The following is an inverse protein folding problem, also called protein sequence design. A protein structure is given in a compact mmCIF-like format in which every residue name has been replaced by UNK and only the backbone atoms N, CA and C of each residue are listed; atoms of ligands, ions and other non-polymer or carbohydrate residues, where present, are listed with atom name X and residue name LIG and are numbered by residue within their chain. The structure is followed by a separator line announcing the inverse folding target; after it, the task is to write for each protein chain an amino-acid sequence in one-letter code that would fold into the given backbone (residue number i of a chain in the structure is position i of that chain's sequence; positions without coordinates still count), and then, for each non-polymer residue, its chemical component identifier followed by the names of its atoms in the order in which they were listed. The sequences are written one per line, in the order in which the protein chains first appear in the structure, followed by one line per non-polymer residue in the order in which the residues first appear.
data_IF_773340732449
#
_entry.id   IF_773340732449
#
_cell.length_a   1.000
_cell.length_b   1.000
_cell.length_c   1.000
_cell.angle_alpha   90.00
_cell.angle_beta   90.00
_cell.angle_gamma   90.00
#
_symmetry.space_group_name_H-M   'P 1'
#
loop_
_entity.id
_entity.type
_entity.pdbx_description
1 polymer ?
#
# COMPACT_ATOMS: atom_id res chain seq x y z
N UNK A 1 -0.72 14.46 12.16
CA UNK A 1 0.54 13.64 11.65
C UNK A 1 2.22 13.81 11.33
N UNK A 2 2.86 13.15 11.44
CA UNK A 2 3.94 13.24 11.61
C UNK A 2 4.37 13.33 9.98
N UNK A 3 5.54 14.38 9.38
CA UNK A 3 5.83 14.10 7.86
C UNK A 3 6.52 13.24 7.64
N UNK A 4 6.22 13.05 6.04
CA UNK A 4 6.55 11.61 5.97
C UNK A 4 8.41 11.92 5.10
N UNK A 5 9.48 11.82 5.39
CA UNK A 5 10.99 12.28 5.41
C UNK A 5 11.83 11.36 4.66
N UNK A 6 11.20 9.84 4.88
CA UNK A 6 11.75 8.85 4.47
C UNK A 6 11.18 8.17 3.74
N UNK A 7 10.81 7.63 2.01
CA UNK A 7 11.05 6.53 1.58
C UNK A 7 11.36 5.46 1.04
N UNK A 8 11.07 4.50 1.23
CA UNK A 8 11.74 3.22 1.05
C UNK A 8 11.07 2.54 -0.32
N UNK A 9 11.86 2.60 -1.60
CA UNK A 9 10.96 1.13 -2.16
C UNK A 9 12.38 0.18 -2.53
N UNK A 10 10.90 -0.47 -3.03
CA UNK A 10 12.20 -1.80 -3.03
C UNK A 10 12.10 -2.60 -4.63
N UNK A 11 13.34 -2.60 -5.08
CA UNK A 11 13.55 -3.27 -6.40
C UNK A 11 14.26 -4.50 -6.31
N UNK A 12 13.38 -5.59 -7.59
CA UNK A 12 13.76 -6.79 -8.24
C UNK A 12 14.57 -6.42 -9.58
N UNK A 13 15.01 -5.20 -9.76
CA UNK A 13 15.32 -4.75 -11.43
C UNK A 13 14.12 -5.29 -12.12
N UNK A 14 13.05 -5.40 -12.10
CA UNK A 14 12.16 -5.82 -13.20
C UNK A 14 11.18 -4.38 -13.55
N UNK A 15 10.67 -4.32 -14.61
CA UNK A 15 9.89 -3.69 -15.14
C UNK A 15 8.68 -2.71 -14.17
N UNK A 16 7.97 -4.21 -13.49
CA UNK A 16 6.98 -3.43 -12.24
C UNK A 16 7.25 -3.36 -11.13
N UNK A 17 8.47 -3.49 -10.68
CA UNK A 17 9.61 -2.74 -9.67
C UNK A 17 10.25 -0.63 -10.40
N UNK A 18 10.19 -1.21 -11.51
CA UNK A 18 10.35 0.28 -11.94
C UNK A 18 9.31 1.28 -11.94
N UNK A 19 8.50 0.99 -12.19
CA UNK A 19 7.03 1.82 -12.15
C UNK A 19 6.76 2.14 -10.79
N UNK A 20 7.19 1.46 -9.98
CA UNK A 20 6.90 1.38 -8.20
C UNK A 20 8.33 2.50 -7.88
N UNK A 21 9.48 2.08 -8.46
CA UNK A 21 10.63 2.80 -7.95
C UNK A 21 10.29 4.40 -8.29
N UNK A 22 9.94 4.69 -10.09
CA UNK A 22 9.30 6.13 -10.52
C UNK A 22 8.53 6.75 -9.52
N UNK A 23 7.08 6.03 -9.37
CA UNK A 23 6.20 6.43 -8.07
C UNK A 23 6.72 6.92 -6.98
N UNK A 24 7.67 5.94 -6.49
CA UNK A 24 7.99 6.52 -5.26
C UNK A 24 9.07 7.62 -5.51
N UNK A 25 9.87 8.09 -6.02
CA UNK A 25 10.26 8.98 -6.89
C UNK A 25 9.42 10.61 -7.10
N UNK A 26 8.42 10.48 -7.34
CA UNK A 26 7.54 11.22 -7.29
C UNK A 26 6.96 11.40 -6.13
N UNK A 27 6.73 11.02 -5.44
CA UNK A 27 5.93 10.93 -4.35
C UNK A 27 7.11 11.89 -3.30
N UNK A 28 8.54 11.23 -3.45
CA UNK A 28 9.55 11.73 -2.41
C UNK A 28 9.87 13.13 -3.29
N UNK A 29 9.87 13.72 -4.18
CA UNK A 29 9.67 14.53 -4.76
C UNK A 29 8.80 15.58 -4.38
N UNK A 30 7.34 15.26 -4.21
CA UNK A 30 6.34 16.32 -3.90
C UNK A 30 6.36 16.77 -2.24
N UNK A 31 6.64 15.19 -1.75
CA UNK A 31 7.02 15.26 -0.05
C UNK A 31 7.96 16.17 0.49
N UNK A 32 9.40 16.47 -0.27
CA UNK A 32 10.56 16.66 -0.20
C UNK A 32 11.35 15.63 0.92
N UNK A 33 11.21 14.64 0.27
CA UNK A 33 11.73 13.50 1.46
C UNK A 33 12.92 12.73 0.41
N UNK A 34 13.66 12.12 1.66
CA UNK A 34 14.61 11.29 0.93
C UNK A 34 14.31 10.00 0.64
N UNK A 35 14.15 9.44 -1.03
CA UNK A 35 13.99 8.22 -1.48
C UNK A 35 15.50 7.23 -0.80
N UNK A 36 14.95 6.26 -0.36
CA UNK A 36 15.80 4.70 -0.09
C UNK A 36 15.60 3.78 -1.21
N UNK A 37 16.80 3.69 -1.82
CA UNK A 37 16.50 2.14 -2.84
C UNK A 37 17.06 1.40 -2.48
N UNK A 38 16.06 -0.06 -1.91
CA UNK A 38 16.49 -1.05 -1.33
C UNK A 38 16.69 -2.76 -2.64
N UNK A 39 17.62 -3.21 -2.62
CA UNK A 39 17.81 -4.46 -3.44
C UNK A 39 18.36 -5.54 -2.29
N UNK A 40 17.25 -6.54 -2.37
CA UNK A 40 17.30 -7.69 -1.69
C UNK A 40 18.05 -9.14 -2.12
N UNK A 41 19.34 -9.65 -2.30
CA UNK A 41 19.85 -10.64 -2.67
C UNK A 41 19.80 -11.66 -2.14
N UNK A 42 18.77 -12.74 -2.76
CA UNK A 42 18.54 -14.18 -1.74
C UNK A 42 19.66 -14.87 -1.76
N UNK A 43 20.05 -15.63 -0.72
CA UNK A 43 20.80 -16.38 -0.42
C UNK A 43 20.38 -17.32 -1.42
N UNK A 44 21.75 -18.28 -1.43
CA UNK A 44 21.62 -19.06 -2.24
C UNK A 44 21.28 -20.60 -1.66
N UNK A 45 20.61 -21.14 -1.34
CA UNK A 45 20.44 -22.28 -0.28
C UNK A 45 21.34 -23.84 -1.15
N UNK A 46 22.23 -23.20 -1.43
CA UNK A 46 23.19 -24.88 -1.76
C UNK A 46 22.82 -26.08 -0.95
N UNK A 47 22.51 -27.25 -1.08
CA UNK A 47 23.12 -28.32 -0.09
C UNK A 47 24.29 -28.23 0.97
N UNK A 48 24.04 -28.20 2.15
CA UNK A 48 25.13 -28.51 3.07
C UNK A 48 25.41 -29.42 2.90
N UNK A 49 26.64 -29.81 2.86
CA UNK A 49 27.71 -31.00 2.61
C UNK A 49 29.18 -31.29 1.51
N UNK A 50 29.38 -30.33 1.27
CA UNK A 50 30.94 -30.22 0.59
C UNK A 50 31.13 -29.04 0.56
N UNK A 51 32.74 -29.08 1.12
CA UNK A 51 34.24 -28.18 1.30
C UNK A 51 34.09 -27.35 -0.08
N UNK A 52 33.55 -27.51 -1.12
CA UNK A 52 33.26 -26.87 -2.61
C UNK A 52 32.40 -25.96 -2.55
N UNK A 53 31.45 -26.32 -2.16
CA UNK A 53 30.16 -25.35 -1.68
C UNK A 53 30.44 -24.41 -1.18
N UNK A 54 30.93 -24.32 -0.03
CA UNK A 54 31.48 -22.70 0.63
C UNK A 54 32.22 -22.01 -0.20
N UNK A 55 33.11 -22.21 -0.46
CA UNK A 55 33.74 -20.97 -1.23
C UNK A 55 33.04 -20.90 -2.58
N UNK A 56 32.43 -21.67 -2.99
CA UNK A 56 31.91 -21.57 -4.28
C UNK A 56 30.53 -20.19 -3.87
N UNK A 57 29.97 -20.88 -3.01
CA UNK A 57 28.75 -19.42 -2.65
C UNK A 57 29.34 -18.27 -2.04
N UNK A 58 30.93 -17.96 -1.04
CA UNK A 58 31.13 -17.06 -1.16
C UNK A 58 31.31 -16.19 -2.71
N UNK A 59 32.03 -16.63 -3.64
CA UNK A 59 32.38 -15.88 -4.71
C UNK A 59 31.66 -15.58 -5.43
N UNK A 60 30.30 -16.72 -5.29
CA UNK A 60 28.68 -16.30 -5.70
C UNK A 60 27.85 -15.07 -5.60
N UNK A 61 28.43 -14.70 -4.26
CA UNK A 61 27.79 -14.11 -2.92
C UNK A 61 27.79 -12.87 -3.69
N UNK A 62 29.87 -12.35 -3.62
CA UNK A 62 30.32 -11.65 -4.10
C UNK A 62 30.30 -10.67 -5.23
N UNK A 63 30.02 -11.76 -6.25
CA UNK A 63 29.78 -11.11 -7.63
C UNK A 63 28.55 -10.57 -8.05
N UNK A 64 27.37 -11.19 -6.92
CA UNK A 64 26.05 -10.81 -7.09
C UNK A 64 26.09 -9.58 -6.47
N UNK A 65 26.35 -9.13 -5.44
CA UNK A 65 26.64 -8.29 -4.54
C UNK A 65 27.63 -7.00 -5.56
N UNK A 66 28.58 -7.67 -6.68
CA UNK A 66 28.71 -6.14 -7.27
C UNK A 66 27.85 -5.62 -8.55
N UNK A 67 27.48 -6.83 -9.08
CA UNK A 67 26.36 -6.71 -10.34
C UNK A 67 25.67 -5.86 -9.89
N UNK A 68 24.59 -6.10 -8.49
CA UNK A 68 23.86 -5.18 -7.89
C UNK A 68 23.76 -4.57 -7.54
N UNK A 69 24.84 -3.95 -7.01
CA UNK A 69 25.98 -2.53 -6.21
C UNK A 69 25.70 -1.53 -8.09
N UNK A 70 26.11 -2.31 -9.11
CA UNK A 70 25.99 -1.32 -10.22
C UNK A 70 25.06 -1.28 -10.61
N UNK A 71 24.32 -2.31 -10.74
CA UNK A 71 22.73 -1.56 -11.10
C UNK A 71 21.99 -1.13 -9.92
N UNK A 72 22.24 -0.48 -9.14
CA UNK A 72 21.14 0.12 -7.74
C UNK A 72 21.73 1.32 -8.23
N UNK A 73 23.46 1.41 -8.07
CA UNK A 73 23.85 2.84 -8.56
C UNK A 73 24.08 3.55 -9.08
N UNK A 74 23.21 2.92 -10.51
CA UNK A 74 23.30 3.54 -11.76
C UNK A 74 21.10 3.51 -11.86
N UNK A 75 20.86 2.98 -11.24
CA UNK A 75 19.30 3.38 -10.88
C UNK A 75 18.86 4.49 -10.20
N UNK A 76 19.91 4.73 -8.77
CA UNK A 76 19.98 5.82 -8.54
C UNK A 76 20.56 6.97 -8.73
N UNK A 77 21.46 7.13 -9.45
CA UNK A 77 21.69 7.92 -10.30
C UNK A 77 20.86 8.91 -11.37
N UNK A 78 19.97 8.01 -11.98
CA UNK A 78 19.21 8.39 -13.05
C UNK A 78 18.17 9.01 -12.31
N UNK A 79 17.15 8.25 -11.02
CA UNK A 79 16.78 9.60 -10.69
C UNK A 79 16.92 10.85 -9.76
N UNK A 80 18.69 10.49 -9.10
CA UNK A 80 18.97 11.82 -9.14
C UNK A 80 18.62 13.01 -10.40
N UNK A 81 19.04 12.38 -11.36
CA UNK A 81 19.06 13.36 -12.26
C UNK A 81 17.58 13.82 -12.90
N UNK A 82 16.86 12.67 -13.19
CA UNK A 82 15.44 13.08 -13.67
C UNK A 82 14.88 13.60 -12.41
N UNK A 83 14.51 13.35 -11.43
CA UNK A 83 13.85 13.66 -10.29
C UNK A 83 14.04 14.93 -9.27
N UNK A 84 15.18 15.04 -9.70
CA UNK A 84 16.52 16.12 -8.34
C UNK A 84 15.84 15.95 -7.24
N UNK A 85 15.94 14.68 -6.59
CA UNK A 85 15.47 14.15 -5.11
C UNK A 85 16.86 13.59 -4.86
N UNK A 86 17.02 13.54 -3.43
CA UNK A 86 18.16 12.81 -2.59
C UNK A 86 17.78 11.30 -2.67
N UNK A 87 18.66 10.44 -3.17
CA UNK A 87 18.44 9.07 -3.32
C UNK A 87 19.61 8.15 -2.71
N UNK A 88 19.03 7.17 -1.23
CA UNK A 88 20.26 6.47 -1.16
C UNK A 88 20.08 4.96 -1.46
N UNK A 89 21.22 4.50 -1.80
CA UNK A 89 21.12 2.80 -1.70
C UNK A 89 21.50 2.07 -0.64
N UNK A 90 20.70 0.72 -0.59
CA UNK A 90 20.63 -0.31 0.36
C UNK A 90 20.80 -1.32 -0.53
N UNK A 91 21.70 -2.58 -0.08
CA UNK A 91 21.90 -4.20 -0.50
C UNK A 91 22.10 -4.37 0.59
N UNK A 92 20.66 -5.63 0.71
CA UNK A 92 20.85 -6.39 1.78
C UNK A 92 20.51 -8.21 1.56
N UNK A 93 21.10 -9.05 2.01
CA UNK A 93 20.84 -10.09 1.81
C UNK A 93 19.86 -10.95 3.10
N UNK A 94 18.94 -11.99 2.17
CA UNK A 94 17.88 -12.07 2.80
C UNK A 94 16.50 -12.49 2.44
N UNK A 95 15.39 -12.66 3.04
CA UNK A 95 14.04 -12.85 2.37
C UNK A 95 13.59 -11.05 2.15
N UNK A 96 13.38 -10.83 1.16
CA UNK A 96 12.96 -9.66 0.68
C UNK A 96 11.95 -8.77 1.74
N UNK A 97 10.83 -9.33 2.01
CA UNK A 97 9.70 -8.75 2.61
C UNK A 97 10.62 -8.37 4.36
N UNK A 98 11.37 -9.14 4.51
CA UNK A 98 11.73 -8.74 5.93
C UNK A 98 12.88 -7.80 6.22
N UNK A 99 14.05 -8.17 4.93
CA UNK A 99 15.21 -6.95 4.85
C UNK A 99 14.82 -5.47 4.51
N UNK A 100 13.34 -5.34 3.76
CA UNK A 100 13.13 -4.16 3.51
C UNK A 100 11.98 -3.87 4.73
N UNK A 101 11.42 -4.42 5.44
CA UNK A 101 10.66 -3.86 6.73
C UNK A 101 11.61 -3.35 7.76
N UNK A 102 12.71 -3.98 7.91
CA UNK A 102 13.81 -3.72 8.83
C UNK A 102 14.70 -2.69 8.70
N UNK A 103 14.94 -2.37 7.21
CA UNK A 103 15.39 -1.43 6.43
C UNK A 103 14.69 0.02 7.03
N UNK A 104 13.10 -0.12 6.59
CA UNK A 104 12.28 0.94 6.63
C UNK A 104 12.24 1.30 8.23
N UNK A 105 12.41 0.00 8.99
CA UNK A 105 11.92 0.53 10.33
C UNK A 105 13.76 1.48 10.66
N UNK A 106 14.62 1.16 10.28
CA UNK A 106 16.24 1.67 10.94
C UNK A 106 16.32 2.66 10.18
N UNK A 107 15.66 3.25 8.71
CA UNK A 107 16.04 4.44 8.51
C UNK A 107 14.79 5.69 8.79
N UNK A 108 13.63 5.08 9.33
CA UNK A 108 12.44 5.50 10.21
C UNK A 108 11.62 5.85 9.11
N UNK A 109 11.46 5.37 7.88
CA UNK A 109 10.63 4.98 6.94
C UNK A 109 9.07 5.46 6.91
N UNK A 110 8.60 5.62 7.27
CA UNK A 110 6.95 5.72 7.20
C UNK A 110 5.99 5.58 5.79
N UNK A 111 6.30 5.24 5.10
CA UNK A 111 6.16 4.62 3.73
C UNK A 111 7.20 3.21 2.85
N UNK A 112 6.30 2.81 2.27
CA UNK A 112 7.21 1.96 1.76
C UNK A 112 6.06 1.85 0.42
N UNK A 113 7.11 1.71 -0.72
CA UNK A 113 6.92 1.70 -2.54
C UNK A 113 7.15 0.46 -2.75
N UNK A 114 6.22 -0.71 -3.13
CA UNK A 114 6.57 -1.59 -3.98
C UNK A 114 5.50 -2.38 -5.49
N UNK A 115 6.13 -3.02 -6.17
CA UNK A 115 5.36 -3.18 -7.17
C UNK A 115 4.59 -4.41 -6.64
N UNK A 116 3.14 -4.62 -7.31
CA UNK A 116 2.28 -5.47 -7.24
C UNK A 116 2.78 -6.35 -7.40
N UNK A 117 3.61 -6.92 -8.67
CA UNK A 117 4.36 -8.16 -9.37
C UNK A 117 5.99 -8.16 -9.27
N UNK A 118 6.78 -9.05 -9.39
CA UNK A 118 8.29 -8.83 -9.81
C UNK A 118 8.39 -10.05 -10.83
N UNK A 119 9.71 -10.45 -11.11
CA UNK A 119 10.00 -10.53 -12.24
C UNK A 119 9.89 -12.61 -12.65
N UNK A 120 9.07 -12.81 -10.96
CA UNK A 120 8.82 -14.61 -10.95
C UNK A 120 7.57 -14.24 -11.10
N UNK A 121 6.32 -13.52 -11.64
CA UNK A 121 5.66 -13.65 -11.39
C UNK A 121 4.72 -13.61 -13.00
N UNK A 122 4.12 -14.91 -13.59
CA UNK A 122 3.73 -14.93 -14.73
C UNK A 122 2.20 -14.87 -14.80
N UNK A 123 1.50 -14.62 -13.95
CA UNK A 123 0.08 -14.64 -14.09
C UNK A 123 0.13 -13.15 -13.35
N UNK A 124 -0.79 -12.62 -14.43
CA UNK A 124 -0.85 -10.96 -14.57
C UNK A 124 -2.34 -10.54 -13.51
N UNK A 125 -2.69 -11.64 -12.63
CA UNK A 125 -4.00 -10.84 -11.66
C UNK A 125 -3.08 -11.19 -10.18
N UNK A 126 -1.97 -11.98 -9.42
CA UNK A 126 -1.77 -11.83 -8.19
C UNK A 126 -0.67 -11.08 -7.69
N UNK A 127 -1.07 -10.69 -6.29
CA UNK A 127 0.16 -10.29 -5.70
C UNK A 127 1.17 -11.03 -5.41
N UNK A 128 2.42 -10.24 -5.89
CA UNK A 128 3.88 -10.95 -5.59
C UNK A 128 4.05 -11.15 -4.10
N UNK A 129 4.84 -12.31 -3.85
CA UNK A 129 4.89 -12.77 -2.58
C UNK A 129 5.62 -12.55 -1.70
N UNK A 130 6.89 -11.10 -2.09
CA UNK A 130 7.04 -10.04 -1.58
C UNK A 130 6.38 -8.98 -0.78
N UNK A 131 5.48 -8.25 -1.79
CA UNK A 131 4.26 -7.35 -1.71
C UNK A 131 3.29 -8.12 -0.48
N UNK A 132 2.92 -9.09 -0.65
CA UNK A 132 1.80 -10.11 0.07
C UNK A 132 2.12 -10.10 1.49
N UNK A 133 3.78 -10.37 1.51
CA UNK A 133 3.85 -10.67 2.95
C UNK A 133 4.49 -9.48 3.66
N UNK A 134 5.23 -8.29 2.54
CA UNK A 134 5.08 -6.86 3.32
C UNK A 134 4.37 -6.43 4.14
N UNK A 135 2.85 -6.99 3.53
CA UNK A 135 1.77 -6.39 3.86
C UNK A 135 1.27 -6.90 5.47
N UNK A 136 1.71 -8.13 5.87
CA UNK A 136 1.19 -8.70 7.06
C UNK A 136 2.32 -7.99 8.05
N UNK A 137 4.16 -7.86 8.08
CA UNK A 137 4.84 -7.77 8.86
C UNK A 137 5.58 -6.32 8.72
N UNK A 138 5.20 -4.96 8.11
CA UNK A 138 5.33 -4.04 8.19
C UNK A 138 4.70 -3.16 8.95
N UNK A 139 5.61 -2.26 9.51
CA UNK A 139 5.09 -1.26 10.77
C UNK A 139 4.78 0.18 9.64
N UNK A 140 5.41 0.16 8.68
CA UNK A 140 4.81 1.51 7.61
C UNK A 140 3.67 1.52 6.94
N UNK A 141 3.22 2.30 5.99
CA UNK A 141 2.07 2.25 5.30
C UNK A 141 2.82 2.06 3.68
N UNK A 142 2.16 1.16 3.05
CA UNK A 142 2.86 0.13 2.06
C UNK A 142 1.92 0.96 0.84
N UNK A 143 2.28 1.80 0.25
CA UNK A 143 2.01 1.45 -1.14
C UNK A 143 2.47 1.00 -2.29
N UNK A 144 1.12 -0.05 -2.88
CA UNK A 144 1.29 -1.26 -3.79
C UNK A 144 1.14 -0.34 -5.20
N UNK A 145 1.77 -0.55 -6.05
CA UNK A 145 1.92 0.03 -7.19
C UNK A 145 1.37 -0.60 -8.52
N UNK A 146 0.51 -0.64 -9.30
CA UNK A 146 -0.18 -1.26 -10.24
C UNK A 146 -0.18 -0.70 -11.53
N UNK A 147 -0.73 0.53 -11.28
CA UNK A 147 -0.30 1.26 -12.42
C UNK A 147 0.76 1.61 -13.46
N UNK A 148 0.48 1.16 -14.35
CA UNK A 148 1.53 1.57 -15.57
C UNK A 148 1.46 2.91 -15.99
N UNK A 149 0.96 3.45 -15.95
CA UNK A 149 1.01 5.12 -15.78
C UNK A 149 1.88 6.01 -15.14
N UNK A 150 2.83 6.82 -15.26
CA UNK A 150 3.53 7.33 -14.39
C UNK A 150 3.66 8.25 -14.32
N UNK A 151 2.05 9.16 -14.33
CA UNK A 151 2.20 10.70 -14.44
C UNK A 151 2.47 11.75 -13.62
N UNK A 152 2.81 12.71 -13.69
CA UNK A 152 2.46 13.81 -13.23
C UNK A 152 1.29 14.63 -13.14
N UNK A 153 0.22 15.35 -11.92
CA UNK A 153 0.48 14.81 -10.65
C UNK A 153 0.09 12.92 -10.12
N UNK A 154 0.75 12.28 -9.48
CA UNK A 154 0.18 10.98 -9.61
C UNK A 154 -0.64 9.98 -9.47
N UNK A 155 -2.07 11.00 -8.91
CA UNK A 155 -3.29 10.36 -8.41
C UNK A 155 -3.90 11.74 -8.62
N UNK A 156 -5.15 11.91 -9.10
CA UNK A 156 -6.76 12.67 -9.65
C UNK A 156 -7.49 12.11 -8.62
N UNK A 157 -7.71 11.24 -8.79
CA UNK A 157 -8.86 11.08 -8.17
C UNK A 157 -8.47 9.59 -7.02
N UNK A 158 -9.02 9.46 -6.00
CA UNK A 158 -8.45 8.69 -4.81
C UNK A 158 -9.81 8.58 -4.29
N UNK A 159 -9.86 7.09 -4.57
CA UNK A 159 -10.85 6.53 -3.23
C UNK A 159 -10.29 6.17 -2.10
N UNK A 160 -10.75 6.69 -0.56
CA UNK A 160 -10.50 6.41 0.69
C UNK A 160 -11.23 5.66 1.53
N UNK A 161 -11.57 4.33 1.30
CA UNK A 161 -12.33 3.23 1.84
C UNK A 161 -12.09 3.72 3.15
N UNK A 162 -12.88 3.90 4.45
CA UNK A 162 -12.99 3.75 5.71
C UNK A 162 -14.23 2.99 6.36
N UNK A 163 -13.83 2.62 7.18
CA UNK A 163 -14.73 1.89 8.49
C UNK A 163 -14.79 2.59 9.87
N UNK A 164 -15.40 2.77 10.79
CA UNK A 164 -15.68 3.36 11.96
C UNK A 164 -14.84 2.57 12.66
N UNK A 165 -13.63 1.79 12.92
CA UNK A 165 -12.52 1.48 13.32
C UNK A 165 -11.35 2.32 13.97
N UNK A 166 -10.90 2.38 15.23
CA UNK A 166 -10.08 3.12 15.68
C UNK A 166 -8.51 3.53 15.07
N UNK A 167 -8.56 4.43 14.79
CA UNK A 167 -7.52 4.86 13.30
C UNK A 167 -7.89 5.37 11.93
N UNK A 168 -9.20 5.51 12.26
CA UNK A 168 -9.75 5.81 10.18
C UNK A 168 -9.70 6.89 10.22
N UNK A 169 -9.38 8.01 10.85
CA UNK A 169 -8.84 9.50 10.46
C UNK A 169 -7.33 9.49 10.22
N UNK A 170 -6.72 8.13 9.83
CA UNK A 170 -5.69 8.36 9.55
C UNK A 170 -5.25 7.88 7.92
N UNK A 171 -6.36 7.29 7.23
CA UNK A 171 -6.86 7.53 5.69
C UNK A 171 -6.77 8.45 5.03
N UNK A 172 -8.10 9.44 5.34
CA UNK A 172 -7.98 11.11 4.27
C UNK A 172 -6.33 11.27 5.21
N UNK A 173 -5.88 11.50 6.20
CA UNK A 173 -4.86 12.38 6.42
C UNK A 173 -3.72 11.93 5.34
N UNK A 174 -3.47 10.78 5.68
CA UNK A 174 -2.54 10.36 4.67
C UNK A 174 -2.61 10.28 2.99
N UNK A 175 -3.61 10.15 3.01
CA UNK A 175 -4.48 10.49 1.41
C UNK A 175 -3.75 11.80 0.89
N UNK A 176 -4.03 12.88 1.52
CA UNK A 176 -3.97 14.11 1.55
C UNK A 176 -2.52 14.38 1.54
N UNK A 177 -1.80 13.49 1.99
CA UNK A 177 -0.06 13.55 2.23
C UNK A 177 0.32 13.19 1.09
N UNK A 178 -0.15 12.04 0.45
CA UNK A 178 0.37 11.29 -0.88
C UNK A 178 0.00 12.23 -1.85
N UNK A 179 -1.21 12.15 -2.25
CA UNK A 179 -1.89 13.22 -3.12
C UNK A 179 -2.99 14.53 -2.83
N UNK A 180 -1.89 15.42 -2.80
CA UNK A 180 -2.20 16.85 -2.38
C UNK A 180 -3.39 17.45 -3.66
N UNK A 181 -3.20 17.11 -4.62
CA UNK A 181 -4.07 17.93 -5.49
C UNK A 181 -5.21 16.93 -6.00
N UNK A 182 -5.22 15.57 -5.53
CA UNK A 182 -6.63 15.06 -5.84
C UNK A 182 -7.70 15.62 -5.38
N UNK A 183 -8.70 14.72 -6.06
CA UNK A 183 -10.17 14.80 -5.70
C UNK A 183 -9.71 13.32 -4.73
N UNK A 184 -10.65 13.60 -3.64
CA UNK A 184 -10.36 12.69 -2.80
C UNK A 184 -12.11 12.26 -2.53
N UNK A 185 -12.53 10.76 -2.44
CA UNK A 185 -14.11 10.81 -2.37
C UNK A 185 -13.92 9.87 -1.30
N UNK A 186 -14.23 9.93 0.00
CA UNK A 186 -14.51 9.13 0.95
C UNK A 186 -15.16 7.74 0.85
N UNK A 187 -15.31 6.53 0.75
CA UNK A 187 -16.04 5.70 0.86
C UNK A 187 -15.97 4.70 1.90
N UNK A 188 -17.96 4.55 2.24
CA UNK A 188 -18.21 3.41 3.44
C UNK A 188 -19.09 2.63 3.09
N UNK A 189 -18.32 1.11 3.05
CA UNK A 189 -19.63 0.34 2.60
C UNK A 189 -19.85 -0.71 4.08
N UNK A 190 -21.59 -0.50 3.76
CA UNK A 190 -22.28 -1.53 4.78
C UNK A 190 -22.22 -2.88 4.21
N UNK A 191 -21.94 -3.95 5.54
CA UNK A 191 -22.01 -5.09 4.59
C UNK A 191 -22.94 -5.49 5.36
N UNK A 192 -23.82 -6.22 4.02
CA UNK A 192 -24.89 -7.22 3.71
C UNK A 192 -25.20 -8.22 4.48
N UNK A 193 -23.86 -8.94 5.15
CA UNK A 193 -23.57 -9.99 6.08
C UNK A 193 -24.57 -9.86 7.22
N UNK A 194 -24.37 -8.36 7.46
CA UNK A 194 -25.03 -7.64 8.87
C UNK A 194 -26.49 -7.96 8.89
N UNK A 195 -26.80 -7.63 7.68
CA UNK A 195 -28.34 -7.86 7.65
C UNK A 195 -29.08 -8.99 7.14
N UNK A 196 -28.10 -9.96 6.90
CA UNK A 196 -28.38 -11.37 6.81
C UNK A 196 -28.49 -12.32 8.49
N UNK A 197 -27.48 -11.82 8.90
CA UNK A 197 -27.17 -12.21 10.79
C UNK A 197 -29.09 -11.58 11.04
N UNK A 198 -29.09 -10.33 11.32
CA UNK A 198 -30.22 -9.92 12.00
C UNK A 198 -31.20 -10.38 11.44
N UNK A 199 -31.78 -10.79 9.85
CA UNK A 199 -33.18 -11.78 9.81
C UNK A 199 -32.76 -12.88 9.64
N UNK A 200 -31.90 -13.31 9.83
CA UNK A 200 -31.52 -15.07 10.27
C UNK A 200 -32.16 -14.97 11.98
N UNK A 201 -31.35 -13.98 13.15
CA UNK A 201 -32.01 -13.23 14.36
C UNK A 201 -34.05 -13.42 14.33
N UNK A 202 -34.42 -13.30 13.29
CA UNK A 202 -36.13 -13.05 13.63
C UNK A 202 -36.39 -11.34 13.17
N UNK A 203 -34.95 -10.33 13.00
CA UNK A 203 -35.61 -9.15 12.48
C UNK A 203 -36.80 -9.29 11.72
N UNK A 204 -37.96 -8.35 11.16
CA UNK A 204 -38.31 -8.28 10.31
C UNK A 204 -37.97 -7.03 9.48
N UNK A 205 -38.70 -7.12 8.31
CA UNK A 205 -38.49 -6.44 7.56
C UNK A 205 -38.13 -4.76 7.97
N UNK A 206 -39.88 -4.49 8.57
CA UNK A 206 -40.29 -3.01 9.34
C UNK A 206 -38.71 -2.31 10.10
N UNK A 207 -38.38 -3.34 10.80
CA UNK A 207 -37.35 -3.10 11.97
C UNK A 207 -35.60 -3.03 11.13
N UNK A 208 -35.82 -3.93 10.11
CA UNK A 208 -34.76 -4.06 9.16
C UNK A 208 -34.73 -2.57 8.40
N UNK A 209 -35.89 -1.93 7.99
CA UNK A 209 -36.04 -0.70 7.53
C UNK A 209 -34.91 0.65 8.40
N UNK A 210 -35.88 0.44 9.67
CA UNK A 210 -35.59 1.35 10.47
C UNK A 210 -34.38 1.44 11.05
N UNK A 211 -33.47 0.20 11.09
CA UNK A 211 -31.93 0.12 11.66
C UNK A 211 -31.39 0.73 10.13
N UNK A 212 -31.69 0.55 8.60
CA UNK A 212 -30.82 1.07 7.45
C UNK A 212 -30.57 2.61 7.49
N UNK A 213 -32.26 3.04 8.14
CA UNK A 213 -32.29 4.91 8.03
C UNK A 213 -31.30 5.31 8.57
N UNK A 214 -31.32 5.04 10.38
CA UNK A 214 -30.40 5.31 10.95
C UNK A 214 -29.52 4.90 11.33
N UNK A 215 -28.80 3.72 10.67
CA UNK A 215 -27.33 3.85 10.61
C UNK A 215 -26.65 4.15 9.12
N UNK A 216 -27.27 4.91 8.45
CA UNK A 216 -27.46 5.75 7.37
C UNK A 216 -26.84 7.16 7.94
N UNK A 217 -28.18 7.20 8.71
CA UNK A 217 -27.98 8.94 9.38
C UNK A 217 -26.59 8.96 10.25
N UNK A 218 -26.47 7.68 11.19
CA UNK A 218 -25.31 7.80 11.99
C UNK A 218 -23.93 7.76 10.91
N UNK A 219 -23.96 6.97 10.03
CA UNK A 219 -22.60 6.99 9.09
C UNK A 219 -22.39 8.16 7.98
N UNK A 220 -23.52 8.98 8.00
CA UNK A 220 -23.33 10.36 7.02
C UNK A 220 -22.54 10.95 7.97
N UNK A 221 -23.04 11.12 9.44
CA UNK A 221 -22.34 12.19 10.14
C UNK A 221 -20.76 11.54 10.69
N UNK A 222 -20.80 10.09 11.17
CA UNK A 222 -19.42 10.11 11.56
C UNK A 222 -18.20 10.25 9.92
N UNK A 223 -18.58 9.79 8.67
CA UNK A 223 -17.48 9.90 7.87
C UNK A 223 -17.94 11.19 7.20
N UNK A 224 -18.90 12.79 7.70
CA UNK A 224 -18.00 14.22 7.62
C UNK A 224 -17.25 14.39 8.68
N UNK A 225 -17.29 13.42 9.69
CA UNK A 225 -16.27 14.12 10.51
C UNK A 225 -14.99 13.58 10.14
N UNK A 226 -14.88 12.72 10.02
CA UNK A 226 -14.04 11.72 9.00
C UNK A 226 -13.00 12.74 8.37
N UNK A 227 -14.21 12.71 7.10
CA UNK A 227 -13.50 13.65 6.19
C UNK A 227 -13.82 15.57 5.73
N UNK A 228 -13.42 16.02 6.90
CA UNK A 228 -13.59 17.42 7.26
C UNK A 228 -13.02 18.21 5.73
N UNK A 229 -14.00 18.65 5.36
CA UNK A 229 -13.15 19.23 3.76
C UNK A 229 -12.51 20.55 4.80
N UNK A 230 -12.78 21.21 5.76
CA UNK A 230 -11.68 22.49 6.21
C UNK A 230 -10.59 21.91 6.77
N UNK A 231 -10.76 20.56 7.64
CA UNK A 231 -9.25 20.12 7.86
C UNK A 231 -8.25 19.52 6.64
N UNK A 232 -9.24 18.68 5.67
CA UNK A 232 -8.60 18.38 4.81
C UNK A 232 -8.08 19.60 3.73
N UNK A 233 -8.46 20.21 3.73
CA UNK A 233 -8.07 21.87 2.40
C UNK A 233 -8.56 21.42 1.29
N UNK A 234 -9.59 20.54 0.96
CA UNK A 234 -9.69 20.13 -0.73
C UNK A 234 -11.53 19.94 -0.63
N UNK A 235 -12.07 19.77 -1.57
CA UNK A 235 -13.64 19.21 -1.66
C UNK A 235 -13.46 17.71 -1.74
N UNK A 236 -14.29 17.08 -0.55
CA UNK A 236 -14.42 15.89 -0.72
C UNK A 236 -15.93 15.26 -0.71
N UNK A 237 -16.20 14.24 -1.65
CA UNK A 237 -17.30 13.89 -2.11
C UNK A 237 -17.05 12.50 -0.94
N UNK A 238 -18.20 11.95 -0.71
CA UNK A 238 -18.74 10.65 0.37
C UNK A 238 -20.00 10.16 -0.17
N UNK A 239 -19.24 8.40 -0.25
CA UNK A 239 -20.33 7.97 -0.96
C UNK A 239 -20.61 6.60 -0.03
N UNK A 240 -21.78 6.61 0.38
CA UNK A 240 -21.91 5.11 1.37
C UNK A 240 -23.02 3.81 0.01
N UNK A 241 -22.18 2.67 0.20
CA UNK A 241 -22.95 2.12 -0.30
C UNK A 241 -22.94 0.31 0.54
N UNK A 242 -23.62 -0.39 -0.32
CA UNK A 242 -24.37 -1.79 0.42
C UNK A 242 -23.63 -2.69 -0.18
N UNK A 243 -23.16 -3.66 0.51
CA UNK A 243 -22.39 -4.66 -0.30
C UNK A 243 -21.47 -5.25 0.35
N UNK A 244 -20.81 -6.19 -0.31
CA UNK A 244 -19.75 -7.07 -0.17
C UNK A 244 -18.33 -6.17 -0.25
N UNK A 245 -17.21 -5.51 1.35
CA UNK A 245 -16.61 -4.58 1.46
C UNK A 245 -15.86 -4.38 0.29
N UNK A 246 -14.70 -5.53 0.09
CA UNK A 246 -13.46 -5.60 -1.04
C UNK A 246 -13.90 -5.63 -2.74
N UNK A 247 -14.89 -6.33 -2.83
CA UNK A 247 -15.46 -6.55 -3.72
C UNK A 247 -16.35 -4.96 -4.37
N UNK A 248 -17.44 -4.21 -3.46
CA UNK A 248 -17.69 -3.07 -3.68
C UNK A 248 -16.64 -1.85 -3.58
N UNK A 249 -15.99 -1.91 -2.82
CA UNK A 249 -14.50 -0.71 -3.05
C UNK A 249 -13.94 -0.96 -4.61
N UNK A 250 -13.65 -2.28 -4.88
CA UNK A 250 -13.03 -2.56 -6.21
C UNK A 250 -13.83 -1.76 -7.46
N UNK A 251 -15.02 -2.26 -7.21
CA UNK A 251 -16.04 -2.43 -8.46
C UNK A 251 -16.40 -0.57 -8.54
N UNK A 252 -16.53 -0.40 -7.33
CA UNK A 252 -16.64 1.34 -7.36
C UNK A 252 -15.43 1.85 -7.75
N UNK A 253 -14.35 1.86 -6.78
CA UNK A 253 -13.03 2.30 -7.49
C UNK A 253 -13.00 2.25 -9.40
N UNK A 254 -13.13 1.35 -9.82
CA UNK A 254 -13.16 1.03 -11.44
C UNK A 254 -14.18 1.72 -12.10
N UNK A 255 -15.31 1.85 -11.39
CA UNK A 255 -16.66 2.25 -12.11
C UNK A 255 -16.23 4.14 -12.39
N UNK A 256 -15.47 4.49 -11.12
CA UNK A 256 -15.46 5.73 -11.06
C UNK A 256 -13.83 6.02 -11.46
N UNK A 257 -12.76 4.93 -12.38
CA UNK A 257 -11.42 4.79 -12.80
C UNK A 257 -10.80 5.92 -11.97
N UNK A 258 -10.82 5.35 -10.49
CA UNK A 258 -9.70 6.07 -9.41
C UNK A 258 -8.58 5.55 -10.03
N UNK A 259 -7.33 6.62 -9.38
CA UNK A 259 -5.99 6.12 -9.62
C UNK A 259 -5.63 5.68 -8.40
N UNK A 260 -5.98 5.29 -7.33
CA UNK A 260 -5.46 5.21 -6.25
C UNK A 260 -6.35 4.90 -5.18
N UNK A 261 -6.65 3.78 -4.66
CA UNK A 261 -7.58 3.29 -3.51
C UNK A 261 -6.71 3.78 -2.04
N UNK A 262 -6.86 4.13 -1.14
CA UNK A 262 -6.33 4.48 -0.03
C UNK A 262 -7.31 3.77 1.21
N UNK A 263 -6.80 2.77 2.02
CA UNK A 263 -7.41 1.73 3.08
C UNK A 263 -6.70 1.64 4.34
N UNK A 264 -7.21 1.53 5.19
CA UNK A 264 -6.71 0.87 6.54
C UNK A 264 -6.07 -0.39 6.74
N UNK A 265 -5.14 -0.61 6.94
CA UNK A 265 -4.65 -1.81 7.06
C UNK A 265 -5.10 -3.28 8.29
N UNK A 266 -5.15 -2.28 9.26
CA UNK A 266 -6.21 -3.50 10.47
C UNK A 266 -7.36 -3.28 10.61
N UNK A 267 -8.52 -4.20 11.29
CA UNK A 267 -9.37 -3.84 11.59
C UNK A 267 -9.92 -3.71 12.68
N UNK A 268 -9.14 -4.52 13.61
CA UNK A 268 -8.96 -4.05 15.12
C UNK A 268 -8.16 -3.31 15.76
N UNK A 269 -8.08 -2.54 17.00
CA UNK A 269 -7.64 -1.95 17.79
C UNK A 269 -7.41 -2.90 18.74
N UNK A 270 -6.28 -3.88 19.25
CA UNK A 270 -6.47 -4.52 20.29
C UNK A 270 -4.75 -5.08 20.22
N UNK A 271 -4.13 -5.23 21.63
CA UNK A 271 -2.85 -5.53 22.22
C UNK A 271 -1.89 -6.47 21.29
N UNK A 272 -2.03 -7.22 20.67
CA UNK A 272 -1.48 -8.04 20.14
C UNK A 272 -2.02 -8.38 18.68
N UNK A 273 -1.36 -8.23 17.48
CA UNK A 273 -1.39 -8.30 16.31
C UNK A 273 -1.69 -7.43 14.64
N UNK A 274 -0.20 -7.60 14.28
CA UNK A 274 -0.44 -6.97 13.07
C UNK A 274 -1.10 -7.20 11.95
N UNK A 275 -1.97 -8.27 12.01
CA UNK A 275 -3.12 -8.85 11.36
C UNK A 275 -3.85 -7.99 10.43
N UNK A 276 -2.99 -8.48 9.17
CA UNK A 276 -3.74 -7.52 7.36
C UNK A 276 -5.43 -7.83 8.09
N UNK A 277 -5.99 -6.66 7.76
CA UNK A 277 -7.83 -6.95 7.58
C UNK A 277 -8.04 -7.78 6.63
N UNK A 278 -9.09 -8.64 6.52
CA UNK A 278 -9.31 -9.25 5.44
C UNK A 278 -10.26 -8.39 4.15
N UNK A 279 -10.40 -7.29 4.37
CA UNK A 279 -11.18 -6.32 3.08
C UNK A 279 -9.69 -5.69 2.59
N UNK A 280 -9.09 -4.83 3.56
CA UNK A 280 -7.48 -5.01 3.03
C UNK A 280 -6.68 -5.43 1.89
N UNK A 281 -6.94 -6.93 2.69
CA UNK A 281 -6.01 -8.01 1.69
C UNK A 281 -7.19 -8.03 0.33
N UNK A 282 -8.18 -8.72 0.92
CA UNK A 282 -9.11 -8.04 -0.70
C UNK A 282 -8.96 -7.07 -1.86
N UNK A 283 -8.55 -5.84 -1.38
CA UNK A 283 -8.59 -5.04 -2.05
C UNK A 283 -7.05 -5.02 -2.59
N UNK A 284 -6.17 -4.79 -1.77
CA UNK A 284 -4.65 -5.06 -2.50
C UNK A 284 -4.51 -6.31 -3.54
N UNK A 285 -5.25 -7.16 -3.44
CA UNK A 285 -5.63 -8.30 -4.07
C UNK A 285 -6.38 -7.99 -6.08
N UNK A 286 -7.57 -7.89 -5.66
CA UNK A 286 -8.47 -7.11 -6.19
C UNK A 286 -8.54 -6.02 -7.20
N UNK A 287 -7.57 -4.99 -6.49
CA UNK A 287 -7.68 -3.85 -7.13
C UNK A 287 -7.08 -3.56 -8.53
N UNK A 288 -7.52 -2.60 -9.52
CA UNK A 288 -7.33 -2.99 -10.45
C UNK A 288 -5.50 -1.19 -10.77
N UNK A 289 -5.98 -0.40 -9.61
CA UNK A 289 -5.40 0.78 -9.50
C UNK A 289 -4.76 0.47 -8.16
N UNK A 290 -3.60 1.83 -8.18
CA UNK A 290 -2.67 1.95 -7.33
C UNK A 290 -3.50 1.41 -5.48
N UNK A 291 -2.49 1.14 -4.44
CA UNK A 291 -2.95 0.72 -3.28
C UNK A 291 -2.50 0.83 -2.26
N UNK A 292 -2.93 1.81 -1.53
CA UNK A 292 -2.37 2.87 -0.28
C UNK A 292 -2.82 2.00 1.36
N UNK A 293 -1.86 1.23 1.77
CA UNK A 293 -2.70 0.38 2.68
C UNK A 293 -2.39 1.57 3.81
N UNK A 294 -2.91 2.35 4.70
CA UNK A 294 -2.47 2.96 5.99
C UNK A 294 -2.13 2.28 7.16
N UNK A 295 -1.03 2.87 8.03
CA UNK A 295 -0.96 1.81 9.41
C UNK A 295 -0.97 2.92 10.58
#
# INVERSE_FOLDING_TARGET
MQPITHVVAGTDFSAEADLAVNRAALISKALGAKLHLIHVVHPLDLYAGSELSFSFQTHYQQAQQEIVKTQIDTMAFKLREQFNISVEVATRVGRAHTEISNYADQVNARLIVAGAQGEHNLLEKLLGSTCSRLMAVSKSSILIVKNKDVTTPPYRHVIAAVNFSAGAEKVPALTRTIAPDAQIEGLLIFDTNQEAHMYKAGMNEALLQQYRTQALADADSRLSAIFNEQALGTKVSRTILSGYPSQSICNHAKTQRADLITIGKNEKSGIENWLLGSVSKGVAYSATCDVLLTN
#
